data_IF_393817218394
#
_entry.id   IF_393817218394
#
_cell.length_a   1.000
_cell.length_b   1.000
_cell.length_c   1.000
_cell.angle_alpha   90.00
_cell.angle_beta   90.00
_cell.angle_gamma   90.00
#
_symmetry.space_group_name_H-M   'P 1'
#
loop_
_entity.id
_entity.type
_entity.pdbx_description
1 polymer ?
#
# COMPACT_ATOMS: atom_id res chain seq x y z
N UNK A 1 23.59 -13.94 -50.78
CA UNK A 1 23.63 -14.83 -49.72
C UNK A 1 23.39 -14.24 -48.93
N UNK A 2 24.25 -12.80 -48.64
CA UNK A 2 24.78 -11.90 -47.33
C UNK A 2 23.40 -11.42 -46.38
N UNK A 3 22.36 -10.81 -47.11
CA UNK A 3 20.95 -10.32 -46.53
C UNK A 3 19.91 -11.00 -45.60
N UNK A 4 20.29 -12.62 -46.08
CA UNK A 4 20.05 -13.31 -44.64
C UNK A 4 20.56 -13.22 -43.81
N UNK A 5 21.96 -12.98 -43.30
CA UNK A 5 22.75 -13.08 -42.14
C UNK A 5 22.09 -11.98 -41.71
N UNK A 6 22.19 -10.89 -41.95
CA UNK A 6 21.65 -9.36 -41.47
C UNK A 6 20.20 -9.54 -40.58
N UNK A 7 19.16 -10.10 -41.66
CA UNK A 7 18.19 -10.42 -41.14
C UNK A 7 17.98 -11.39 -39.58
N UNK A 8 18.77 -12.42 -40.40
CA UNK A 8 18.97 -13.52 -39.00
C UNK A 8 19.68 -12.66 -37.74
N UNK A 9 20.22 -11.90 -37.97
CA UNK A 9 21.49 -11.10 -36.31
C UNK A 9 20.29 -9.87 -36.29
N UNK A 10 19.06 -9.44 -36.37
CA UNK A 10 18.30 -8.52 -36.53
C UNK A 10 17.54 -9.58 -35.75
N UNK A 11 17.02 -10.46 -36.03
CA UNK A 11 15.91 -11.38 -35.36
C UNK A 11 16.26 -11.75 -34.16
N UNK A 12 18.10 -12.44 -33.82
CA UNK A 12 18.30 -12.53 -32.54
C UNK A 12 18.41 -11.37 -31.71
N UNK A 13 18.73 -10.16 -32.12
CA UNK A 13 18.75 -9.02 -31.29
C UNK A 13 17.25 -8.84 -31.00
N UNK A 14 16.38 -8.55 -31.84
CA UNK A 14 14.76 -7.94 -31.58
C UNK A 14 14.57 -9.43 -30.05
N UNK A 15 14.75 -10.60 -30.06
CA UNK A 15 14.47 -11.54 -29.27
C UNK A 15 15.18 -11.46 -28.22
N UNK A 16 16.78 -11.17 -28.09
CA UNK A 16 17.37 -11.00 -26.90
C UNK A 16 17.14 -9.65 -26.09
N UNK A 17 16.53 -8.34 -26.98
CA UNK A 17 16.27 -7.00 -26.23
C UNK A 17 14.69 -7.59 -25.89
N UNK A 18 13.49 -7.91 -26.55
CA UNK A 18 12.15 -8.94 -26.15
C UNK A 18 12.85 -9.83 -24.45
N UNK A 19 13.44 -10.17 -24.33
CA UNK A 19 13.76 -10.99 -23.24
C UNK A 19 14.00 -10.62 -21.91
N UNK A 20 15.37 -9.14 -22.45
CA UNK A 20 15.82 -8.68 -21.31
C UNK A 20 14.74 -7.26 -21.16
N UNK A 21 13.99 -6.98 -22.03
CA UNK A 21 12.27 -6.06 -21.72
C UNK A 21 11.51 -6.81 -20.53
N UNK A 22 11.36 -7.86 -20.73
CA UNK A 22 10.29 -8.55 -20.24
C UNK A 22 10.88 -8.49 -18.75
N UNK A 23 11.80 -9.14 -18.45
CA UNK A 23 12.90 -9.68 -16.98
C UNK A 23 12.88 -8.08 -16.23
N UNK A 24 13.04 -7.04 -16.73
CA UNK A 24 13.40 -5.75 -16.36
C UNK A 24 11.77 -4.83 -16.04
N UNK A 25 10.69 -5.08 -17.10
CA UNK A 25 8.94 -5.31 -16.59
C UNK A 25 8.84 -6.40 -15.35
N UNK A 26 9.41 -6.95 -15.52
CA UNK A 26 8.97 -8.29 -14.68
C UNK A 26 9.46 -7.74 -12.54
N UNK A 27 11.04 -6.94 -13.03
CA UNK A 27 11.02 -6.57 -11.65
C UNK A 27 10.85 -5.07 -11.11
N UNK A 28 10.38 -4.11 -12.38
CA UNK A 28 9.36 -2.95 -12.16
C UNK A 28 8.18 -3.37 -11.80
N UNK A 29 7.57 -4.28 -12.17
CA UNK A 29 5.81 -4.48 -11.59
C UNK A 29 6.44 -5.33 -10.29
N UNK A 30 6.85 -6.20 -10.05
CA UNK A 30 7.60 -6.63 -9.02
C UNK A 30 7.93 -5.79 -7.58
N UNK A 31 8.40 -4.76 -7.92
CA UNK A 31 8.63 -3.58 -7.00
C UNK A 31 7.36 -2.88 -6.32
N UNK A 32 6.78 -2.17 -7.67
CA UNK A 32 5.58 -1.46 -7.61
C UNK A 32 4.84 -2.43 -6.45
N UNK A 33 4.72 -3.22 -6.76
CA UNK A 33 3.38 -4.51 -6.36
C UNK A 33 3.62 -5.27 -5.43
N UNK A 34 4.86 -5.25 -4.85
CA UNK A 34 6.11 -6.13 -3.83
C UNK A 34 5.07 -6.41 -2.43
N UNK A 35 3.90 -5.29 -2.08
CA UNK A 35 2.53 -5.35 -1.28
C UNK A 35 2.06 -6.56 -1.69
N UNK A 36 1.50 -6.52 -2.59
CA UNK A 36 0.45 -7.35 -3.34
C UNK A 36 0.74 -8.80 -2.80
N UNK A 37 2.14 -8.79 -3.18
CA UNK A 37 2.45 -10.29 -2.56
C UNK A 37 2.59 -10.44 -1.36
N UNK A 38 2.86 -9.94 -0.16
CA UNK A 38 3.75 -9.84 0.83
C UNK A 38 2.78 -9.11 2.19
N UNK A 39 1.94 -7.92 1.96
CA UNK A 39 1.25 -7.00 3.07
C UNK A 39 -0.34 -6.25 2.52
N UNK A 40 -1.14 -7.44 2.44
CA UNK A 40 -2.29 -6.68 1.89
C UNK A 40 -2.79 -5.69 2.90
N UNK A 41 -3.17 -4.75 1.51
CA UNK A 41 -3.81 -3.34 2.80
C UNK A 41 -5.15 -3.60 2.30
N UNK A 42 -6.22 -3.33 3.31
CA UNK A 42 -7.30 -3.46 3.52
C UNK A 42 -7.80 -2.36 4.06
N UNK A 43 -9.15 -1.86 3.52
CA UNK A 43 -9.67 -0.26 3.54
C UNK A 43 -11.09 -0.49 4.45
N UNK A 44 -11.37 -0.46 5.47
CA UNK A 44 -12.55 -0.40 6.68
C UNK A 44 -12.97 0.50 6.17
N UNK A 45 -14.11 0.66 5.89
CA UNK A 45 -15.71 1.81 6.44
C UNK A 45 -15.36 2.41 8.04
N UNK A 46 -15.31 3.59 8.63
CA UNK A 46 -15.29 3.21 10.27
C UNK A 46 -16.74 3.56 10.45
N UNK A 47 -17.86 4.33 9.73
CA UNK A 47 -19.14 4.61 9.71
C UNK A 47 -19.41 4.94 8.34
N UNK A 48 -21.13 3.81 8.37
CA UNK A 48 -22.20 3.22 7.42
C UNK A 48 -22.44 4.72 6.83
N UNK A 49 -22.47 6.04 7.68
CA UNK A 49 -22.62 7.43 7.36
C UNK A 49 -21.76 8.11 6.59
N UNK A 50 -20.24 7.62 6.73
CA UNK A 50 -19.48 8.92 5.50
C UNK A 50 -18.69 7.71 4.87
N UNK A 51 -19.08 7.61 4.18
CA UNK A 51 -17.81 6.86 3.22
C UNK A 51 -16.59 7.32 2.99
N UNK A 52 -16.15 9.08 3.36
CA UNK A 52 -15.02 8.87 2.57
C UNK A 52 -14.12 9.20 4.09
N UNK A 53 -14.47 8.61 5.32
CA UNK A 53 -13.89 8.28 6.11
C UNK A 53 -13.43 6.95 6.20
N UNK A 54 -11.90 6.80 6.35
CA UNK A 54 -11.34 4.90 6.24
C UNK A 54 -10.45 4.62 7.39
N UNK A 55 -10.81 3.82 8.06
CA UNK A 55 -9.65 2.53 8.82
C UNK A 55 -8.43 1.98 7.74
N UNK A 56 -7.26 2.32 7.30
CA UNK A 56 -6.50 1.83 6.57
C UNK A 56 -5.38 1.14 7.71
N UNK A 57 -5.36 -0.41 7.08
CA UNK A 57 -4.63 -0.97 7.92
C UNK A 57 -3.88 -1.92 6.66
N UNK A 58 -2.86 -3.14 6.99
CA UNK A 58 -1.95 -3.76 6.63
C UNK A 58 -1.81 -5.23 6.84
N UNK A 59 -1.84 -6.44 6.41
CA UNK A 59 -2.31 -7.26 6.74
C UNK A 59 -1.59 -8.69 6.19
N UNK A 60 -0.68 -9.92 6.40
CA UNK A 60 0.36 -10.11 5.10
C UNK A 60 1.03 -11.79 5.81
N UNK A 61 1.58 -12.22 4.62
CA UNK A 61 2.20 -13.25 5.40
C UNK A 61 3.57 -12.92 5.71
N UNK A 62 4.88 -13.87 6.45
CA UNK A 62 5.94 -14.02 7.04
C UNK A 62 6.44 -12.72 6.58
N UNK A 63 6.02 -11.81 5.28
CA UNK A 63 6.87 -10.55 5.41
C UNK A 63 6.52 -9.49 5.41
N UNK A 64 5.21 -9.75 5.85
CA UNK A 64 4.35 -8.30 6.46
C UNK A 64 4.96 -8.37 8.05
N UNK A 65 5.63 -8.02 8.58
CA UNK A 65 5.99 -7.80 9.89
C UNK A 65 5.86 -5.90 10.27
N UNK A 66 5.53 -5.57 11.43
CA UNK A 66 5.14 -3.86 11.70
C UNK A 66 5.25 -3.03 10.67
N UNK A 67 7.09 -2.97 10.64
CA UNK A 67 7.59 -2.49 9.67
C UNK A 67 7.30 -2.23 8.10
N UNK A 68 6.88 -3.79 7.17
CA UNK A 68 6.10 -3.57 6.60
C UNK A 68 5.20 -3.15 6.25
N UNK A 69 3.92 -3.35 7.15
CA UNK A 69 2.96 -2.84 7.27
C UNK A 69 2.54 -0.87 7.28
N UNK A 70 3.91 -0.63 8.21
CA UNK A 70 3.69 0.80 8.22
C UNK A 70 4.03 1.15 6.97
N UNK A 71 5.20 0.23 6.04
CA UNK A 71 5.58 1.12 5.14
C UNK A 71 4.23 0.98 3.82
N UNK A 72 3.51 -0.01 3.91
CA UNK A 72 2.58 -0.31 3.09
C UNK A 72 1.33 0.60 3.56
N UNK A 73 1.12 1.10 4.69
CA UNK A 73 -0.11 1.82 5.09
C UNK A 73 0.74 3.71 4.80
N UNK A 74 2.17 3.86 4.62
CA UNK A 74 2.52 5.49 4.57
C UNK A 74 2.63 5.09 2.58
N UNK A 75 2.60 4.20 2.15
CA UNK A 75 3.01 4.23 0.92
C UNK A 75 1.66 4.54 -0.02
N UNK A 76 0.65 3.79 0.69
CA UNK A 76 -1.10 3.75 0.43
C UNK A 76 -1.42 5.07 0.33
N UNK A 77 -1.38 5.43 1.34
CA UNK A 77 -1.85 7.07 1.43
C UNK A 77 -1.48 7.75 0.67
N UNK A 78 0.15 8.06 0.21
CA UNK A 78 1.10 9.27 -0.59
C UNK A 78 0.31 8.56 -2.19
N UNK A 79 -0.06 7.20 -2.23
CA UNK A 79 0.08 6.97 -3.79
C UNK A 79 -1.81 6.82 -4.45
N UNK A 80 -2.69 6.65 -2.89
CA UNK A 80 -4.25 6.26 -3.38
C UNK A 80 -5.08 7.67 -3.65
N UNK A 81 -4.42 8.61 -2.67
CA UNK A 81 -4.35 10.18 -2.26
C UNK A 81 -3.78 11.05 -3.14
N UNK A 82 -4.46 11.77 -4.29
CA UNK A 82 -3.84 13.18 -4.95
C UNK A 82 -3.71 13.94 -4.37
N UNK A 83 -2.62 14.38 -3.88
CA UNK A 83 -2.59 15.70 -3.04
C UNK A 83 -3.06 17.23 -3.87
N UNK A 84 -2.74 16.95 -5.12
CA UNK A 84 -3.07 18.21 -6.14
C UNK A 84 -4.89 17.99 -6.14
N UNK A 85 -5.52 17.03 -6.04
CA UNK A 85 -6.64 17.12 -6.58
C UNK A 85 -7.63 17.66 -5.12
N UNK A 86 -7.15 16.80 -3.95
CA UNK A 86 -7.56 17.42 -2.74
C UNK A 86 -6.84 17.16 -1.32
N UNK A 87 -6.72 17.84 -0.34
CA UNK A 87 -6.09 17.78 0.76
C UNK A 87 -6.80 16.64 1.70
N UNK A 88 -6.20 16.09 2.10
CA UNK A 88 -5.64 14.78 3.09
C UNK A 88 -5.46 14.78 4.57
N UNK A 89 -6.11 14.65 5.25
CA UNK A 89 -5.76 14.48 6.80
C UNK A 89 -6.10 12.82 7.23
N UNK A 90 -4.73 12.76 8.22
CA UNK A 90 -5.05 11.04 8.70
C UNK A 90 -3.98 11.01 9.53
N UNK A 91 -4.32 10.27 10.46
CA UNK A 91 -3.34 9.98 11.39
C UNK A 91 -2.94 8.19 11.60
N UNK A 92 -1.42 7.53 12.02
CA UNK A 92 -1.12 6.36 12.22
C UNK A 92 -0.79 5.87 13.29
N UNK A 93 -1.39 5.27 13.94
CA UNK A 93 -1.57 4.39 15.42
C UNK A 93 -0.94 2.89 14.93
N UNK A 94 0.40 2.96 15.94
CA UNK A 94 0.80 1.86 16.46
C UNK A 94 -0.29 0.94 17.25
N UNK A 95 -0.57 -0.36 16.85
CA UNK A 95 -0.92 -1.52 18.41
C UNK A 95 0.07 -1.87 18.88
N UNK A 96 0.52 -1.58 20.46
CA UNK A 96 1.64 -1.83 21.25
C UNK A 96 0.89 -3.62 21.33
N UNK A 97 -0.15 -4.07 21.52
CA UNK A 97 -0.71 -5.31 21.64
C UNK A 97 0.75 -6.30 20.44
N UNK A 98 0.85 -6.12 19.45
CA UNK A 98 1.16 -6.91 18.44
C UNK A 98 3.00 -6.44 18.50
N UNK A 99 3.49 -7.71 18.88
CA UNK A 99 4.68 -8.12 18.78
C UNK A 99 5.35 -7.04 17.08
N UNK A 100 6.61 -6.74 17.08
CA UNK A 100 7.33 -6.16 15.98
C UNK A 100 7.52 -7.03 14.93
N UNK A 101 7.71 -8.05 15.17
CA UNK A 101 7.65 -9.43 14.11
C UNK A 101 6.62 -10.22 14.93
N UNK A 102 5.09 -9.99 14.06
CA UNK A 102 4.55 -11.19 14.00
C UNK A 102 3.76 -11.73 12.61
N UNK A 103 3.86 -12.56 12.89
CA UNK A 103 2.89 -13.43 11.55
C UNK A 103 1.83 -13.52 11.83
N UNK A 104 0.79 -13.73 10.83
CA UNK A 104 -0.57 -14.77 10.51
C UNK A 104 -0.39 -15.78 11.00
N UNK A 105 -1.16 -15.98 12.06
CA UNK A 105 -1.80 -17.17 12.75
C UNK A 105 -2.39 -18.12 11.31
N UNK A 106 -1.89 -19.87 11.53
CA UNK A 106 -2.03 -20.26 10.29
C UNK A 106 -3.62 -20.11 9.49
N UNK A 107 -3.90 -20.84 8.32
CA UNK A 107 -5.59 -20.45 7.84
C UNK A 107 -6.50 -19.04 8.19
N UNK A 108 -6.26 -18.30 7.23
CA UNK A 108 -7.06 -17.57 7.04
C UNK A 108 -7.05 -15.92 8.02
N UNK A 109 -7.24 -16.46 9.07
CA UNK A 109 -6.49 -15.24 10.01
C UNK A 109 -5.53 -14.69 10.29
N UNK A 110 -5.13 -13.36 9.58
CA UNK A 110 -4.15 -12.62 9.52
C UNK A 110 -3.63 -11.68 10.60
N UNK A 111 -4.67 -11.93 11.71
CA UNK A 111 -4.38 -11.52 13.28
C UNK A 111 -4.48 -10.37 13.14
N UNK A 112 -4.50 -9.17 14.17
CA UNK A 112 -4.66 -7.72 14.57
C UNK A 112 -3.15 -7.40 13.94
N UNK A 113 -3.63 -5.99 12.82
CA UNK A 113 -2.58 -5.21 12.15
C UNK A 113 -2.00 -4.68 13.29
N UNK A 114 -0.13 -4.68 13.10
CA UNK A 114 0.57 -4.00 13.86
C UNK A 114 0.05 -2.31 13.82
N UNK A 115 0.02 -2.15 12.66
CA UNK A 115 -0.42 -0.52 12.39
C UNK A 115 -1.79 -0.57 11.61
N UNK A 116 -2.43 1.05 12.23
CA UNK A 116 -3.67 1.23 11.47
C UNK A 116 -3.65 2.84 11.22
N UNK A 117 -4.15 3.39 10.20
CA UNK A 117 -4.43 4.62 10.08
C UNK A 117 -5.80 4.81 10.17
N UNK A 118 -6.38 6.40 10.55
CA UNK A 118 -7.73 6.84 9.92
C UNK A 118 -7.33 7.79 8.72
N UNK A 119 -8.43 7.97 7.81
CA UNK A 119 -7.77 9.13 7.09
C UNK A 119 -9.01 9.75 6.13
N UNK A 120 -8.99 10.74 6.26
CA UNK A 120 -10.15 11.36 5.23
C UNK A 120 -9.86 12.55 4.30
N UNK A 121 -10.77 12.73 3.16
CA UNK A 121 -10.30 14.30 2.38
C UNK A 121 -10.77 15.20 3.20
N UNK A 122 -10.18 16.03 3.27
CA UNK A 122 -10.54 17.19 3.89
C UNK A 122 -12.07 18.00 3.25
N UNK A 123 -12.28 17.59 1.93
CA UNK A 123 -13.29 18.19 1.72
C UNK A 123 -14.67 17.99 1.75
N UNK A 124 -14.88 16.75 3.02
CA UNK A 124 -15.87 16.50 3.58
C UNK A 124 -15.58 16.66 5.24
N UNK A 125 -16.47 17.04 5.60
CA UNK A 125 -16.52 18.07 7.14
C UNK A 125 -16.69 17.00 7.84
N UNK A 126 -17.58 15.63 7.55
CA UNK A 126 -18.27 15.31 8.74
C UNK A 126 -17.35 13.78 8.42
N UNK A 127 -16.73 13.60 8.05
CA UNK A 127 -15.28 12.70 7.47
C UNK A 127 -14.18 13.15 8.43
N UNK A 128 -14.22 14.87 7.89
CA UNK A 128 -12.35 14.59 8.59
C UNK A 128 -13.18 15.49 9.93
N UNK A 129 -14.04 15.89 10.65
CA UNK A 129 -14.37 15.68 12.35
C UNK A 129 -14.17 14.11 13.01
N UNK A 130 -14.74 13.00 12.21
CA UNK A 130 -15.04 11.69 12.55
C UNK A 130 -13.10 11.24 13.05
N UNK A 131 -12.79 11.63 12.02
CA UNK A 131 -11.25 10.89 12.10
C UNK A 131 -10.35 11.54 12.51
N UNK A 132 -10.70 13.33 13.23
CA UNK A 132 -10.21 14.11 14.11
C UNK A 132 -10.40 13.63 15.79
N UNK A 133 -11.67 13.45 15.62
CA UNK A 133 -12.22 12.84 17.19
C UNK A 133 -11.50 11.04 17.28
N UNK A 134 -11.45 10.54 16.30
CA UNK A 134 -10.67 9.22 16.37
C UNK A 134 -9.04 8.97 16.71
N UNK A 135 -8.34 9.84 15.96
CA UNK A 135 -7.19 10.26 16.34
C UNK A 135 -6.68 10.81 17.20
N UNK A 136 -7.78 11.96 18.16
CA UNK A 136 -7.39 12.32 19.40
C UNK A 136 -7.94 11.33 20.33
N UNK A 137 -8.89 10.37 20.30
CA UNK A 137 -8.73 9.52 21.05
C UNK A 137 -7.76 8.33 21.33
N UNK A 138 -6.99 7.92 20.29
CA UNK A 138 -6.05 7.17 19.96
C UNK A 138 -4.55 7.80 20.73
N UNK A 139 -4.65 9.22 21.02
CA UNK A 139 -3.88 10.08 21.42
C UNK A 139 -2.79 10.57 20.00
N UNK A 140 -2.91 10.15 18.96
CA UNK A 140 -2.14 9.79 18.06
C UNK A 140 -1.72 11.39 17.27
N UNK A 141 -0.63 11.32 16.41
CA UNK A 141 -0.50 13.03 15.89
C UNK A 141 -1.36 12.35 14.60
N UNK A 142 -1.84 14.36 14.11
CA UNK A 142 -2.88 14.55 12.69
C UNK A 142 -1.94 14.71 12.14
N UNK A 143 -1.58 14.06 11.04
CA UNK A 143 -1.07 14.85 9.45
C UNK A 143 -1.79 15.12 8.62
N UNK A 144 -1.22 16.28 7.75
CA UNK A 144 -2.43 16.99 6.75
C UNK A 144 -1.28 17.00 5.54
N UNK A 145 -1.71 16.42 4.62
CA UNK A 145 -0.83 16.51 3.51
C UNK A 145 -1.78 17.22 1.98
#
# INVERSE_FOLDING_TARGET
>A
MTFNKYLVLLKYIAVVLSLIAAVEYFKYGTRINYEWFHCTPIYQDISPVTKNAKKLFSVGGPSCDKRGEFKTIVKRITRDYEVNDDRITFCIIENLRVSPVHYPVEDDDKGEPGYYAYIANDSDFNALELITEKCLQEESILYHM
#
